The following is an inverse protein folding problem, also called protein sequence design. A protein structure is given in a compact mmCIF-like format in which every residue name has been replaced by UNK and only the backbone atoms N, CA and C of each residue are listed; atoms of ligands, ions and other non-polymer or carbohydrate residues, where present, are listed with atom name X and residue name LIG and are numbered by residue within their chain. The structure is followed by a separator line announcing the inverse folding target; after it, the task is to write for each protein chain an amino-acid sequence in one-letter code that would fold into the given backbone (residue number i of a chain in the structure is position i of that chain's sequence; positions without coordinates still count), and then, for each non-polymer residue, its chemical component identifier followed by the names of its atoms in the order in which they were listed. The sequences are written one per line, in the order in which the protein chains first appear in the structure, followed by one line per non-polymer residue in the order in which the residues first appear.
data_IF_455898687545
#
_entry.id   IF_455898687545
#
_cell.length_a   1.000
_cell.length_b   1.000
_cell.length_c   1.000
_cell.angle_alpha   90.00
_cell.angle_beta   90.00
_cell.angle_gamma   90.00
#
_symmetry.space_group_name_H-M   'P 1'
#
loop_
_entity.id
_entity.type
_entity.pdbx_description
1 polymer ?
#
# COMPACT_ATOMS: atom_id res chain seq x y z
N UNK A 1 -10.69 93.53 -33.44
CA UNK A 1 -9.68 92.78 -33.64
C UNK A 1 -9.10 91.73 -32.34
N UNK A 2 -9.44 92.52 -30.85
CA UNK A 2 -9.44 91.37 -29.61
C UNK A 2 -10.70 90.47 -29.89
N UNK A 3 -11.87 90.39 -29.90
CA UNK A 3 -13.08 89.78 -30.40
C UNK A 3 -13.02 88.81 -30.82
N UNK A 4 -12.29 88.96 -32.25
CA UNK A 4 -11.62 87.75 -33.25
C UNK A 4 -11.11 86.42 -32.53
N UNK A 5 -9.71 87.02 -31.77
CA UNK A 5 -8.97 86.72 -31.22
C UNK A 5 -9.44 85.52 -30.36
N UNK A 6 -10.30 85.98 -29.32
CA UNK A 6 -10.88 85.35 -27.86
C UNK A 6 -11.71 84.30 -28.61
N UNK A 7 -12.62 84.95 -29.65
CA UNK A 7 -13.51 83.52 -30.74
C UNK A 7 -12.77 82.50 -31.14
N UNK A 8 -11.44 82.65 -31.86
CA UNK A 8 -11.18 81.81 -32.56
C UNK A 8 -10.09 81.29 -31.40
N UNK A 9 -9.88 81.55 -30.11
CA UNK A 9 -9.01 80.59 -29.10
C UNK A 9 -9.82 79.61 -28.11
N UNK A 10 -12.04 80.22 -28.20
CA UNK A 10 -13.19 79.51 -27.71
C UNK A 10 -12.77 78.47 -28.24
N UNK A 11 -13.07 78.92 -30.09
CA UNK A 11 -13.19 77.04 -30.82
C UNK A 11 -12.19 76.25 -30.60
N UNK A 12 -10.70 76.89 -30.62
CA UNK A 12 -9.54 76.18 -30.17
C UNK A 12 -9.50 75.43 -28.80
N UNK A 13 -10.26 75.78 -27.61
CA UNK A 13 -10.26 75.05 -26.36
C UNK A 13 -11.33 74.05 -26.99
N UNK A 14 -12.70 74.32 -27.38
CA UNK A 14 -13.73 73.58 -27.01
C UNK A 14 -13.42 72.08 -28.60
N UNK A 15 -12.88 72.56 -29.19
CA UNK A 15 -12.16 71.29 -30.19
C UNK A 15 -11.43 70.57 -30.27
N UNK A 16 -10.27 71.09 -29.09
CA UNK A 16 -8.99 70.15 -27.78
C UNK A 16 -10.07 69.65 -26.94
N UNK A 17 -10.83 70.20 -26.26
CA UNK A 17 -11.37 69.15 -25.12
C UNK A 17 -12.42 67.95 -25.90
N UNK A 18 -13.13 68.33 -26.80
CA UNK A 18 -13.93 67.36 -27.83
C UNK A 18 -13.06 66.25 -28.17
N UNK A 19 -12.12 66.80 -28.86
CA UNK A 19 -10.99 65.16 -29.64
C UNK A 19 -10.47 64.69 -28.14
N UNK A 20 -9.99 65.89 -27.15
CA UNK A 20 -9.48 64.71 -26.32
C UNK A 20 -10.39 64.28 -25.00
N UNK A 21 -11.42 64.42 -24.81
CA UNK A 21 -12.71 63.70 -24.72
C UNK A 21 -13.24 62.36 -25.36
N UNK A 22 -13.24 62.45 -26.70
CA UNK A 22 -13.17 61.57 -27.90
C UNK A 22 -12.20 60.36 -27.77
N UNK A 23 -10.90 60.64 -27.44
CA UNK A 23 -9.85 59.86 -27.09
C UNK A 23 -9.81 58.78 -25.89
N UNK A 24 -10.75 59.64 -24.73
CA UNK A 24 -10.02 59.04 -23.97
C UNK A 24 -11.57 57.84 -23.36
N UNK A 25 -13.09 58.76 -24.35
CA UNK A 25 -13.90 57.59 -24.55
C UNK A 25 -12.92 56.03 -24.97
N UNK A 26 -12.89 56.60 -26.15
CA UNK A 26 -12.13 55.55 -27.56
C UNK A 26 -11.22 55.00 -26.33
N UNK A 27 -10.37 55.04 -25.36
CA UNK A 27 -9.60 54.02 -24.68
C UNK A 27 -10.06 53.23 -23.72
N UNK A 28 -10.90 53.89 -23.27
CA UNK A 28 -11.67 52.99 -21.83
C UNK A 28 -12.65 52.09 -22.57
N UNK A 29 -13.51 52.68 -23.63
CA UNK A 29 -13.81 51.55 -24.50
C UNK A 29 -13.03 50.03 -24.92
N UNK A 30 -12.06 50.59 -25.31
CA UNK A 30 -11.09 49.55 -25.97
C UNK A 30 -10.35 49.04 -24.72
N UNK A 31 -10.10 49.25 -23.43
CA UNK A 31 -9.55 48.33 -22.20
C UNK A 31 -11.13 47.92 -21.65
N UNK A 32 -12.30 48.38 -21.35
CA UNK A 32 -13.29 47.62 -21.36
C UNK A 32 -13.51 46.35 -21.93
N UNK A 33 -13.52 46.40 -23.28
CA UNK A 33 -13.67 45.52 -23.96
C UNK A 33 -12.55 44.01 -23.51
N UNK A 34 -11.10 44.76 -23.74
CA UNK A 34 -10.08 43.62 -22.96
C UNK A 34 -10.20 43.13 -21.89
N UNK A 35 -10.65 44.04 -20.92
CA UNK A 35 -10.75 43.31 -19.65
C UNK A 35 -12.06 42.37 -19.58
N UNK A 36 -13.22 42.63 -20.04
CA UNK A 36 -14.05 41.56 -20.30
C UNK A 36 -13.63 40.33 -21.19
N UNK A 37 -12.86 40.14 -22.21
CA UNK A 37 -12.21 39.00 -22.41
C UNK A 37 -11.86 38.30 -21.43
N UNK A 38 -10.54 38.98 -20.88
CA UNK A 38 -9.36 38.21 -19.85
C UNK A 38 -10.35 37.96 -18.86
N UNK A 39 -11.96 38.41 -18.34
CA UNK A 39 -12.70 37.94 -17.01
C UNK A 39 -13.42 36.98 -17.71
N UNK A 40 -13.30 36.62 -19.40
CA UNK A 40 -14.46 35.14 -19.75
C UNK A 40 -13.65 34.02 -19.60
N UNK A 41 -12.12 34.73 -19.99
CA UNK A 41 -11.40 33.57 -20.25
C UNK A 41 -11.19 32.99 -18.66
N UNK A 42 -10.81 33.85 -17.65
CA UNK A 42 -10.68 33.67 -16.34
C UNK A 42 -12.26 32.92 -15.75
N UNK A 43 -13.30 33.13 -15.86
CA UNK A 43 -14.68 32.23 -15.72
C UNK A 43 -14.14 30.79 -16.31
N UNK A 44 -13.77 30.49 -16.99
CA UNK A 44 -13.51 29.47 -18.04
C UNK A 44 -12.61 28.67 -16.82
N UNK A 45 -11.60 29.23 -16.93
CA UNK A 45 -10.42 28.44 -16.42
C UNK A 45 -10.60 27.61 -14.52
N UNK A 46 -11.63 28.81 -14.15
CA UNK A 46 -12.41 28.75 -12.89
C UNK A 46 -13.12 27.62 -12.80
N UNK A 47 -13.71 26.94 -13.90
CA UNK A 47 -14.62 26.43 -14.04
C UNK A 47 -13.81 25.06 -14.45
N UNK A 48 -12.92 24.73 -15.34
CA UNK A 48 -12.40 23.86 -15.75
C UNK A 48 -11.34 23.28 -14.45
N UNK A 49 -10.86 24.49 -13.57
CA UNK A 49 -10.36 23.97 -12.62
C UNK A 49 -10.68 23.14 -11.35
N UNK A 50 -12.52 23.84 -11.32
CA UNK A 50 -13.26 23.50 -10.23
C UNK A 50 -13.49 21.80 -10.41
N UNK A 51 -14.03 21.25 -11.85
CA UNK A 51 -14.25 20.02 -12.53
C UNK A 51 -12.69 19.17 -12.43
N UNK A 52 -11.90 20.04 -12.62
CA UNK A 52 -10.53 18.89 -12.22
C UNK A 52 -10.41 18.78 -10.98
N UNK A 53 -10.79 19.53 -9.92
CA UNK A 53 -10.32 19.41 -8.31
C UNK A 53 -11.45 18.25 -7.93
N UNK A 54 -12.80 18.23 -8.56
CA UNK A 54 -13.77 17.24 -7.94
C UNK A 54 -13.47 16.09 -8.46
N UNK A 55 -13.08 16.04 -9.52
CA UNK A 55 -12.20 14.79 -10.53
C UNK A 55 -11.24 13.68 -9.65
N UNK A 56 -10.28 14.91 -8.98
CA UNK A 56 -9.36 14.33 -8.41
C UNK A 56 -9.56 13.73 -7.16
N UNK A 57 -10.44 14.77 -6.20
CA UNK A 57 -11.40 14.34 -5.05
C UNK A 57 -11.94 12.74 -4.93
N UNK A 58 -12.72 12.83 -6.05
CA UNK A 58 -13.39 10.91 -6.16
C UNK A 58 -11.97 10.13 -6.39
N UNK A 59 -11.05 10.71 -7.35
CA UNK A 59 -10.17 9.75 -7.39
C UNK A 59 -9.40 9.33 -5.85
N UNK A 60 -8.64 10.58 -5.26
CA UNK A 60 -8.81 10.11 -3.56
C UNK A 60 -9.49 9.25 -3.10
N UNK A 61 -10.58 9.89 -3.26
CA UNK A 61 -12.04 8.71 -2.35
C UNK A 61 -11.55 7.39 -2.34
N UNK A 62 -11.50 6.86 -4.05
CA UNK A 62 -11.57 5.68 -4.34
C UNK A 62 -10.11 5.03 -4.15
N UNK A 63 -9.30 5.93 -4.21
CA UNK A 63 -7.98 5.32 -3.96
C UNK A 63 -7.72 5.09 -2.37
N UNK A 64 -8.08 5.53 -1.30
CA UNK A 64 -7.96 5.27 -0.06
C UNK A 64 -9.25 4.01 0.21
N UNK A 65 -10.13 3.89 -0.52
CA UNK A 65 -10.99 2.68 -0.46
C UNK A 65 -9.88 1.57 -1.00
N UNK A 66 -9.42 1.37 -1.52
CA UNK A 66 -8.62 0.50 -2.42
C UNK A 66 -7.66 0.07 -1.56
N UNK A 67 -7.04 1.02 -1.19
CA UNK A 67 -5.59 0.60 0.17
C UNK A 67 -6.17 0.31 1.28
N UNK A 68 -7.32 1.10 1.77
CA UNK A 68 -8.29 -0.12 3.08
C UNK A 68 -8.32 -1.24 2.84
N UNK A 69 -9.08 -1.83 1.45
CA UNK A 69 -9.78 -3.47 1.41
C UNK A 69 -7.86 -3.94 0.90
N UNK A 70 -7.04 -3.36 0.17
CA UNK A 70 -6.07 -4.30 0.07
C UNK A 70 -5.23 -4.42 1.89
N UNK A 71 -5.35 -3.67 2.69
CA UNK A 71 -4.50 -3.72 3.97
C UNK A 71 -5.35 -4.44 4.40
N UNK A 72 -6.42 -4.57 4.60
CA UNK A 72 -7.79 -5.64 5.02
C UNK A 72 -6.92 -6.98 4.56
N UNK A 73 -7.11 -6.96 3.09
CA UNK A 73 -6.72 -9.08 2.69
C UNK A 73 -5.39 -8.92 3.12
N UNK A 74 -4.65 -8.43 2.83
CA UNK A 74 -2.89 -8.01 3.61
C UNK A 74 -3.01 -9.14 4.39
N UNK A 75 -3.68 -8.47 5.85
CA UNK A 75 -4.14 -8.95 7.41
C UNK A 75 -4.30 -10.19 7.42
N UNK A 76 -5.03 -10.14 6.72
CA UNK A 76 -5.99 -11.86 6.54
C UNK A 76 -5.30 -13.19 6.12
N UNK A 77 -4.73 -12.29 4.73
CA UNK A 77 -3.56 -13.53 4.48
C UNK A 77 -2.23 -13.88 5.17
N UNK A 78 -1.86 -12.58 6.13
CA UNK A 78 -0.75 -13.15 7.39
C UNK A 78 -1.87 -13.57 8.38
N UNK A 79 -2.81 -13.60 8.70
CA UNK A 79 -3.41 -14.26 9.74
C UNK A 79 -3.70 -15.94 9.20
N UNK A 80 -4.10 -15.90 8.61
CA UNK A 80 -4.59 -17.73 7.37
C UNK A 80 -2.72 -18.19 7.38
N UNK A 81 -2.12 -17.28 7.08
CA UNK A 81 -0.68 -18.12 6.93
C UNK A 81 -0.08 -18.79 8.07
N UNK A 82 -0.29 -17.70 9.04
CA UNK A 82 0.21 -18.61 10.34
C UNK A 82 -0.85 -19.07 11.01
N UNK A 83 -2.01 -19.62 10.94
CA UNK A 83 -2.78 -20.61 11.14
C UNK A 83 -2.96 -21.72 10.11
N UNK A 84 -2.45 -21.75 8.81
CA UNK A 84 -2.12 -22.81 8.05
C UNK A 84 -0.45 -23.32 8.79
N UNK A 85 0.01 -22.43 8.93
CA UNK A 85 1.83 -23.06 9.15
C UNK A 85 1.53 -23.33 11.04
N UNK A 86 1.18 -23.44 11.68
CA UNK A 86 0.54 -23.63 12.80
C UNK A 86 -0.13 -24.86 12.81
N UNK A 87 -1.24 -25.45 11.87
CA UNK A 87 -1.57 -25.89 11.91
C UNK A 87 -1.18 -27.22 11.61
N UNK A 88 -0.02 -27.35 10.51
CA UNK A 88 0.59 -27.87 9.84
C UNK A 88 1.69 -28.40 11.08
N UNK A 89 2.06 -27.59 11.93
CA UNK A 89 3.27 -28.11 12.79
C UNK A 89 2.89 -28.78 14.37
N UNK A 90 0.94 -29.27 14.12
CA UNK A 90 0.46 -29.30 14.98
C UNK A 90 1.21 -30.50 15.75
N UNK A 91 1.08 -31.62 14.39
CA UNK A 91 1.68 -33.34 15.15
C UNK A 91 3.32 -33.15 14.47
N UNK A 92 4.07 -32.28 14.44
CA UNK A 92 5.40 -32.77 14.29
C UNK A 92 5.96 -31.84 15.40
N UNK A 93 7.12 -32.97 15.63
CA UNK A 93 7.73 -32.77 16.53
C UNK A 93 9.80 -32.67 16.21
N UNK A 94 10.30 -31.52 16.67
CA UNK A 94 11.92 -30.98 15.93
C UNK A 94 12.57 -31.56 16.89
N UNK A 95 14.00 -32.37 16.40
CA UNK A 95 14.54 -32.98 17.59
C UNK A 95 15.99 -32.48 16.99
N UNK A 96 16.14 -30.98 17.63
CA UNK A 96 17.67 -30.91 17.50
C UNK A 96 19.21 -31.81 18.23
N UNK A 97 20.19 -31.58 17.64
CA UNK A 97 21.29 -32.60 17.92
C UNK A 97 20.86 -34.18 17.23
N UNK A 98 20.22 -34.43 16.99
CA UNK A 98 19.74 -35.92 16.64
C UNK A 98 21.39 -36.55 16.21
N UNK A 99 21.81 -37.12 16.26
CA UNK A 99 22.94 -37.92 16.02
C UNK A 99 22.69 -38.05 14.55
N UNK A 100 23.84 -37.99 13.37
CA UNK A 100 23.83 -38.21 11.83
C UNK A 100 24.20 -39.55 11.85
N UNK A 101 23.99 -40.07 11.32
CA UNK A 101 24.31 -41.37 10.67
C UNK A 101 24.43 -41.90 9.29
N UNK A 102 25.43 -42.33 8.31
CA UNK A 102 25.09 -42.70 7.20
C UNK A 102 23.52 -43.65 6.69
N UNK A 103 23.23 -44.76 7.84
CA UNK A 103 22.74 -45.45 7.48
C UNK A 103 21.47 -45.29 8.56
N UNK A 104 20.61 -44.20 8.54
CA UNK A 104 19.75 -43.96 9.89
C UNK A 104 18.84 -44.22 9.50
N UNK A 105 18.33 -45.32 10.44
CA UNK A 105 17.24 -46.33 10.31
C UNK A 105 16.18 -44.92 10.85
N UNK A 106 15.49 -43.72 10.34
CA UNK A 106 14.93 -42.83 10.45
C UNK A 106 13.59 -43.46 11.62
N UNK A 107 12.84 -44.54 11.48
CA UNK A 107 11.08 -44.56 12.05
C UNK A 107 11.73 -45.34 13.45
N UNK A 108 12.62 -46.76 12.89
CA UNK A 108 12.64 -47.44 13.93
C UNK A 108 13.74 -47.21 15.14
N UNK A 109 14.63 -45.64 15.02
CA UNK A 109 15.60 -45.15 15.70
C UNK A 109 15.07 -44.36 16.55
N UNK A 110 13.96 -42.78 15.93
CA UNK A 110 12.95 -42.36 16.88
C UNK A 110 12.24 -42.93 17.71
N UNK A 111 11.74 -44.33 17.53
CA UNK A 111 10.96 -45.16 18.78
C UNK A 111 11.74 -46.07 19.41
N UNK A 112 13.00 -46.66 19.09
CA UNK A 112 13.82 -46.74 20.47
C UNK A 112 14.44 -45.83 21.04
N UNK A 113 14.85 -44.43 20.37
CA UNK A 113 14.92 -43.23 21.06
C UNK A 113 13.47 -42.82 22.35
N UNK A 114 12.61 -42.38 21.88
CA UNK A 114 11.81 -42.26 22.80
C UNK A 114 11.11 -43.41 23.94
N UNK A 115 11.76 -44.47 23.36
CA UNK A 115 10.93 -45.71 24.81
C UNK A 115 12.52 -45.91 25.65
N UNK A 116 13.06 -45.33 25.49
CA UNK A 116 14.77 -45.57 26.44
C UNK A 116 14.73 -44.40 27.01
N UNK A 117 14.35 -42.91 26.21
CA UNK A 117 15.05 -41.44 26.74
C UNK A 117 13.91 -41.23 28.05
N UNK A 118 12.31 -41.31 27.16
CA UNK A 118 11.42 -40.85 27.41
C UNK A 118 10.06 -42.03 27.75
N UNK A 119 10.22 -43.10 28.06
CA UNK A 119 9.93 -44.65 28.46
C UNK A 119 8.22 -44.07 27.93
N UNK A 120 8.19 -43.96 26.31
CA UNK A 120 6.81 -43.73 25.96
C UNK A 120 6.59 -45.03 24.60
N UNK A 121 5.40 -45.91 25.64
CA UNK A 121 5.80 -47.08 23.57
C UNK A 121 5.00 -46.06 23.07
N UNK A 122 5.93 -46.35 21.68
CA UNK A 122 5.32 -46.03 20.42
C UNK A 122 5.52 -46.83 19.63
N UNK A 123 4.39 -46.93 18.19
CA UNK A 123 5.01 -47.84 17.15
C UNK A 123 5.48 -47.49 16.23
N UNK A 124 6.26 -47.95 15.28
CA UNK A 124 6.59 -47.75 13.72
C UNK A 124 5.45 -46.88 13.13
N UNK A 125 3.98 -47.59 12.98
CA UNK A 125 3.09 -46.84 12.36
C UNK A 125 2.57 -45.76 12.68
N UNK A 126 2.86 -45.46 13.85
CA UNK A 126 2.09 -43.75 14.73
C UNK A 126 3.45 -42.44 14.29
N UNK A 127 4.43 -43.22 13.34
CA UNK A 127 5.04 -41.91 12.78
C UNK A 127 5.26 -42.10 11.36
N UNK A 128 4.78 -40.75 10.77
CA UNK A 128 3.73 -40.91 9.47
C UNK A 128 4.93 -40.49 8.35
N UNK A 129 5.85 -39.66 8.83
CA UNK A 129 7.45 -39.13 8.11
C UNK A 129 7.87 -38.78 9.66
N UNK A 130 9.32 -39.00 8.81
CA UNK A 130 10.80 -38.45 9.46
C UNK A 130 11.68 -38.14 8.57
N UNK A 131 12.55 -36.75 8.51
CA UNK A 131 13.33 -37.02 7.74
C UNK A 131 13.81 -35.62 7.73
N UNK A 132 15.33 -35.31 7.62
CA UNK A 132 16.66 -34.26 8.09
C UNK A 132 15.87 -33.01 7.60
N UNK A 133 16.05 -31.72 8.06
CA UNK A 133 15.73 -30.35 7.84
C UNK A 133 17.40 -30.33 6.49
N UNK A 134 17.05 -29.33 5.54
CA UNK A 134 18.09 -29.41 5.06
C UNK A 134 19.16 -28.26 5.97
N UNK A 135 20.46 -28.13 5.64
CA UNK A 135 20.86 -27.06 7.20
C UNK A 135 22.23 -27.02 6.57
N UNK A 136 23.64 -25.84 7.04
CA UNK A 136 24.45 -25.23 7.17
C UNK A 136 25.50 -26.77 6.62
N UNK A 137 26.51 -26.77 6.46
CA UNK A 137 27.67 -27.87 6.56
C UNK A 137 28.35 -27.50 7.99
N UNK A 138 28.40 -29.09 8.34
CA UNK A 138 29.60 -28.98 9.53
C UNK A 138 28.33 -28.78 10.67
N UNK A 139 27.12 -28.76 10.70
CA UNK A 139 26.42 -28.42 11.96
C UNK A 139 25.22 -29.61 11.85
N UNK A 140 25.16 -30.35 13.06
CA UNK A 140 24.32 -31.60 12.86
C UNK A 140 23.14 -31.19 12.59
N UNK A 141 22.23 -31.72 11.48
CA UNK A 141 20.89 -31.22 10.93
C UNK A 141 19.60 -31.70 11.59
N UNK A 142 18.53 -30.36 12.09
CA UNK A 142 17.82 -30.70 12.73
C UNK A 142 16.52 -31.94 12.02
N UNK A 143 16.13 -32.98 12.93
CA UNK A 143 15.05 -33.95 11.99
C UNK A 143 13.34 -33.46 12.55
N UNK A 144 12.41 -33.28 11.91
CA UNK A 144 11.38 -33.66 11.75
C UNK A 144 10.86 -34.89 12.07
N UNK A 145 10.07 -35.33 12.55
CA UNK A 145 8.89 -36.18 12.92
C UNK A 145 7.19 -35.87 12.64
N UNK A 146 6.69 -36.15 11.82
CA UNK A 146 5.24 -36.39 12.53
C UNK A 146 4.54 -37.23 12.39
N UNK A 147 4.34 -37.13 13.88
CA UNK A 147 3.16 -38.17 14.26
C UNK A 147 1.78 -38.25 13.47
N UNK A 148 1.30 -39.48 13.71
CA UNK A 148 -0.08 -39.41 13.31
C UNK A 148 -1.58 -38.48 14.00
N UNK A 149 -1.14 -38.41 15.81
CA UNK A 149 -1.90 -38.03 16.32
C UNK A 149 -1.35 -36.92 17.00
N UNK A 150 -2.18 -35.79 17.35
CA UNK A 150 -1.65 -34.65 18.09
C UNK A 150 -1.61 -34.75 19.62
N UNK A 151 -2.19 -35.92 20.18
CA UNK A 151 -2.06 -36.85 21.75
C UNK A 151 -0.94 -37.16 21.80
N UNK A 152 -0.39 -37.84 21.08
CA UNK A 152 0.54 -38.78 21.07
C UNK A 152 2.17 -37.58 21.14
N UNK A 153 1.77 -36.45 20.13
CA UNK A 153 2.42 -35.65 20.23
C UNK A 153 2.72 -34.83 21.45
N UNK A 154 1.95 -34.65 22.39
CA UNK A 154 1.44 -33.89 23.99
C UNK A 154 2.08 -35.11 24.68
N UNK A 155 1.98 -36.71 24.72
CA UNK A 155 2.45 -37.43 25.34
C UNK A 155 3.95 -37.49 25.41
N UNK A 156 4.51 -36.98 24.50
CA UNK A 156 5.57 -37.60 24.31
C UNK A 156 6.77 -36.38 24.59
N UNK A 157 6.25 -34.89 24.40
CA UNK A 157 6.43 -33.61 24.59
C UNK A 157 6.13 -33.39 26.32
N UNK A 158 5.25 -33.87 26.86
CA UNK A 158 4.78 -33.96 28.40
C UNK A 158 5.97 -34.57 29.19
N UNK A 159 6.56 -35.46 28.78
CA UNK A 159 8.24 -36.45 29.36
C UNK A 159 9.09 -35.73 29.71
N UNK A 160 9.08 -34.29 29.21
CA UNK A 160 10.28 -33.37 29.42
C UNK A 160 10.38 -32.46 30.57
#
# INVERSE_FOLDING_TARGET
MRDTVTNIAKQLLSAFEKNLSEKVEAKVKETTVKLKEQMDSLMIDNENLRERMNKKDKTIESLEEQVSDTNNRAIEAIKLGNYNEQYSRKRNIRMLNYPESPNEVGRDGFVNTVKKELKVDIKPVDVQEIHRIPGKEGHTKPVIVEVRNTDLKIKIMRQR
#
